data_IF_874631663913
#
_entry.id   IF_874631663913
#
_cell.length_a   1.000
_cell.length_b   1.000
_cell.length_c   1.000
_cell.angle_alpha   90.00
_cell.angle_beta   90.00
_cell.angle_gamma   90.00
#
_symmetry.space_group_name_H-M   'P 1'
#
loop_
_entity.id
_entity.type
_entity.pdbx_description
1 polymer ?
#
# COMPACT_ATOMS: atom_id res chain seq x y z
N UNK A 1 -59.28 -12.93 18.18
CA UNK A 1 -60.15 -13.51 18.87
C UNK A 1 -58.83 -14.63 19.00
N UNK A 2 -58.01 -14.75 20.44
CA UNK A 2 -57.82 -14.59 21.62
C UNK A 2 -58.95 -15.70 22.13
N UNK A 3 -58.24 -16.99 22.59
CA UNK A 3 -58.30 -17.85 23.40
C UNK A 3 -57.15 -19.28 23.64
N UNK A 4 -56.26 -19.60 24.85
CA UNK A 4 -55.78 -19.08 25.91
C UNK A 4 -56.69 -20.23 26.70
N UNK A 5 -56.48 -21.23 27.06
CA UNK A 5 -56.25 -22.05 28.13
C UNK A 5 -54.92 -22.82 28.31
N UNK A 6 -53.57 -22.57 29.37
CA UNK A 6 -53.75 -23.07 30.43
C UNK A 6 -54.59 -24.85 31.53
N UNK A 7 -53.22 -24.91 32.24
CA UNK A 7 -53.21 -24.98 33.43
C UNK A 7 -51.99 -26.32 33.72
N UNK A 8 -51.54 -25.93 34.80
CA UNK A 8 -50.90 -26.91 36.08
C UNK A 8 -50.14 -28.61 35.32
N UNK A 9 -49.34 -28.98 36.24
CA UNK A 9 -48.38 -28.71 37.10
C UNK A 9 -48.50 -29.69 38.17
N UNK A 10 -47.11 -30.33 38.80
CA UNK A 10 -46.50 -30.84 39.74
C UNK A 10 -45.01 -31.19 39.50
N UNK A 11 -43.78 -30.54 40.03
CA UNK A 11 -43.38 -31.21 41.82
C UNK A 11 -42.96 -32.48 41.53
N UNK A 12 -41.32 -32.82 41.67
CA UNK A 12 -40.09 -31.62 42.13
C UNK A 12 -39.37 -32.87 42.20
N UNK A 13 -37.68 -32.45 42.63
CA UNK A 13 -36.85 -32.80 43.61
C UNK A 13 -35.50 -32.77 43.08
N UNK A 14 -34.70 -31.74 44.05
CA UNK A 14 -33.20 -31.51 43.93
C UNK A 14 -32.74 -32.59 44.65
N UNK A 15 -31.26 -32.37 43.88
CA UNK A 15 -30.10 -31.83 44.68
C UNK A 15 -28.23 -32.13 43.76
N UNK A 16 -27.83 -30.79 45.26
CA UNK A 16 -26.64 -30.26 44.76
C UNK A 16 -25.48 -30.53 42.90
N UNK A 17 -24.88 -30.08 43.15
CA UNK A 17 -23.91 -28.91 43.71
C UNK A 17 -22.53 -29.55 43.34
N UNK A 18 -21.97 -28.43 42.94
CA UNK A 18 -20.34 -27.46 43.52
C UNK A 18 -19.85 -26.23 42.32
N UNK A 19 -19.64 -25.48 42.99
CA UNK A 19 -19.30 -24.31 42.33
C UNK A 19 -17.49 -24.50 43.32
N UNK A 20 -16.48 -23.91 42.00
CA UNK A 20 -15.16 -23.67 42.94
C UNK A 20 -14.86 -22.25 42.50
N UNK A 21 -14.96 -21.18 43.38
CA UNK A 21 -13.63 -20.09 43.10
C UNK A 21 -12.76 -20.56 43.87
N UNK A 22 -11.37 -19.86 43.08
CA UNK A 22 -10.44 -19.71 44.13
C UNK A 22 -9.60 -18.81 43.20
N UNK A 23 -9.91 -17.57 44.00
CA UNK A 23 -8.71 -16.30 43.88
C UNK A 23 -7.86 -16.63 44.79
N UNK A 24 -6.30 -16.18 44.61
CA UNK A 24 -4.94 -15.76 45.77
C UNK A 24 -4.14 -14.98 45.04
N UNK A 25 -3.68 -14.10 45.28
CA UNK A 25 -3.13 -13.12 46.00
C UNK A 25 -1.89 -12.80 45.69
N UNK A 26 -1.51 -11.37 45.33
CA UNK A 26 -0.42 -11.11 45.05
C UNK A 26 0.88 -11.45 46.11
N UNK A 27 1.91 -11.39 45.80
CA UNK A 27 3.05 -11.18 46.59
C UNK A 27 4.44 -10.87 45.45
N UNK A 28 5.15 -9.38 45.32
CA UNK A 28 5.99 -9.14 45.26
C UNK A 28 7.65 -9.46 45.58
N UNK A 29 8.29 -9.72 45.22
CA UNK A 29 9.77 -9.87 45.43
C UNK A 29 10.53 -9.32 44.54
N UNK A 30 11.44 -8.63 44.82
CA UNK A 30 12.77 -7.44 44.31
C UNK A 30 13.97 -8.59 43.95
N UNK A 31 15.09 -8.32 43.12
CA UNK A 31 16.39 -8.43 42.82
C UNK A 31 16.58 -10.02 42.65
N UNK A 32 17.16 -9.79 41.21
CA UNK A 32 18.27 -8.86 40.78
C UNK A 32 19.03 -9.14 39.70
N UNK A 33 19.84 -7.94 39.27
CA UNK A 33 20.60 -8.08 38.26
C UNK A 33 21.89 -9.04 38.07
N UNK A 34 22.18 -9.78 36.86
CA UNK A 34 23.07 -9.29 36.12
C UNK A 34 23.22 -10.36 34.71
N UNK A 35 23.89 -10.26 33.73
CA UNK A 35 24.46 -10.49 32.59
C UNK A 35 23.74 -11.44 31.31
N UNK A 36 23.35 -10.71 29.99
CA UNK A 36 24.17 -10.30 29.11
C UNK A 36 23.95 -10.80 28.07
N UNK A 37 24.37 -9.98 26.85
CA UNK A 37 23.84 -10.35 25.00
C UNK A 37 22.95 -9.20 24.61
N UNK A 38 23.17 -8.61 24.80
CA UNK A 38 22.57 -7.32 23.71
C UNK A 38 23.59 -7.00 22.69
N UNK A 39 23.31 -8.07 21.65
CA UNK A 39 24.03 -7.56 20.10
C UNK A 39 23.30 -7.17 19.46
N UNK A 40 22.99 -6.21 18.96
CA UNK A 40 22.89 -5.20 17.86
C UNK A 40 22.39 -5.99 16.94
N UNK A 41 20.96 -5.86 16.60
CA UNK A 41 20.23 -6.53 15.37
C UNK A 41 20.23 -5.36 14.48
N UNK A 42 21.61 -5.50 13.18
CA UNK A 42 21.43 -4.40 11.96
C UNK A 42 20.86 -4.43 11.04
N UNK A 43 19.65 -4.11 11.12
CA UNK A 43 18.18 -3.60 10.06
C UNK A 43 18.51 -2.44 9.40
N UNK A 44 19.66 -1.89 10.01
CA UNK A 44 19.73 -0.72 9.15
C UNK A 44 20.06 -1.29 7.46
N UNK A 45 19.52 -1.60 6.55
CA UNK A 45 19.73 -2.58 4.95
C UNK A 45 20.03 -1.44 4.36
N UNK A 46 19.61 0.10 4.32
CA UNK A 46 19.81 1.52 3.74
C UNK A 46 20.59 2.67 4.44
N UNK A 47 22.04 2.45 4.16
CA UNK A 47 22.70 3.24 4.33
C UNK A 47 22.95 4.39 2.89
N UNK A 48 22.10 5.74 3.67
CA UNK A 48 22.62 6.68 2.59
C UNK A 48 24.09 6.90 2.49
N UNK A 49 24.35 6.74 1.30
CA UNK A 49 25.94 7.19 0.70
C UNK A 49 26.10 8.11 1.56
N UNK A 50 27.26 7.99 2.33
CA UNK A 50 28.48 8.87 3.13
C UNK A 50 29.18 9.38 1.83
N UNK A 51 29.02 10.12 1.46
CA UNK A 51 30.20 10.15 -0.22
C UNK A 51 31.78 10.55 0.75
N UNK A 52 32.94 9.68 0.22
CA UNK A 52 34.27 9.85 0.75
C UNK A 52 34.41 11.35 1.25
N UNK A 53 34.91 11.50 2.10
CA UNK A 53 35.75 12.28 2.83
C UNK A 53 36.66 12.68 1.44
N UNK A 54 36.75 13.54 0.33
CA UNK A 54 37.48 14.31 -0.39
C UNK A 54 36.85 15.19 -1.50
N UNK A 55 36.94 16.25 -1.65
CA UNK A 55 36.67 17.51 -2.42
C UNK A 55 35.50 17.70 -2.58
N UNK A 56 35.62 18.85 -2.10
CA UNK A 56 34.31 19.79 -1.65
C UNK A 56 33.39 19.73 -3.23
N UNK A 57 32.71 19.32 -3.42
CA UNK A 57 31.48 19.11 -4.48
C UNK A 57 30.26 20.41 -3.70
N UNK A 58 30.31 21.32 -4.56
CA UNK A 58 29.46 22.36 -3.64
C UNK A 58 28.04 22.10 -3.47
N UNK A 59 27.51 22.17 -2.36
CA UNK A 59 26.50 22.01 -1.68
C UNK A 59 25.64 23.59 -2.38
N UNK A 60 24.37 22.35 -3.22
CA UNK A 60 23.26 23.40 -4.04
C UNK A 60 22.33 24.05 -2.78
N UNK A 61 22.96 25.12 -2.42
CA UNK A 61 22.43 25.71 -1.91
C UNK A 61 21.08 26.70 -2.18
N UNK A 62 20.10 26.21 -1.33
CA UNK A 62 18.33 26.81 -1.18
C UNK A 62 18.72 28.33 -1.29
N UNK A 63 19.28 28.95 -2.17
CA UNK A 63 19.58 29.92 -2.57
C UNK A 63 20.10 30.06 -4.00
N UNK A 64 19.48 30.61 -4.93
CA UNK A 64 19.45 31.87 -5.91
C UNK A 64 18.98 31.39 -7.44
N UNK A 65 18.10 32.07 -8.17
CA UNK A 65 17.85 32.21 -9.23
C UNK A 65 17.60 31.64 -10.61
N UNK A 66 16.04 32.30 -10.88
CA UNK A 66 15.35 31.47 -12.27
C UNK A 66 16.30 30.16 -12.86
N UNK A 67 15.76 29.05 -12.79
CA UNK A 67 15.88 27.87 -13.92
C UNK A 67 14.32 27.93 -14.73
N UNK A 68 14.48 28.08 -15.69
CA UNK A 68 13.51 28.09 -16.49
C UNK A 68 12.26 26.72 -16.41
N UNK A 69 11.14 26.54 -15.43
CA UNK A 69 10.10 25.68 -15.54
C UNK A 69 9.67 26.00 -16.87
N UNK A 70 10.15 26.37 -18.15
CA UNK A 70 8.85 26.61 -19.48
C UNK A 70 9.51 24.50 -19.85
N UNK A 71 8.14 24.34 -20.01
CA UNK A 71 8.05 22.88 -21.01
C UNK A 71 8.50 21.46 -20.60
N UNK A 72 7.71 21.45 -19.67
CA UNK A 72 7.26 19.50 -19.58
C UNK A 72 6.27 18.99 -19.54
N UNK A 73 4.82 18.75 -20.07
CA UNK A 73 3.81 17.84 -20.58
C UNK A 73 3.14 18.38 -19.12
N UNK A 74 2.19 18.75 -19.85
CA UNK A 74 0.40 18.82 -18.85
C UNK A 74 -0.36 17.55 -19.18
N UNK A 75 -0.41 16.76 -17.81
CA UNK A 75 -1.17 15.83 -17.98
C UNK A 75 -2.23 16.40 -16.58
N UNK A 76 -3.23 17.18 -16.79
CA UNK A 76 -4.43 17.65 -16.01
C UNK A 76 -5.71 16.80 -15.95
N UNK A 77 -5.80 15.64 -15.04
CA UNK A 77 -6.83 15.17 -14.99
C UNK A 77 -7.31 14.94 -13.30
N UNK A 78 -6.07 15.15 -12.16
CA UNK A 78 -6.25 14.62 -11.08
C UNK A 78 -6.49 16.17 -10.06
N UNK A 79 -6.02 17.01 -10.52
CA UNK A 79 -5.73 18.78 -10.02
C UNK A 79 -6.73 19.32 -9.64
N UNK A 80 -8.10 19.56 -10.61
CA UNK A 80 -9.13 20.21 -10.66
C UNK A 80 -10.35 19.88 -9.58
N UNK A 81 -10.10 18.79 -9.00
CA UNK A 81 -10.69 18.57 -7.61
C UNK A 81 -10.27 18.98 -6.26
N UNK A 82 -8.91 18.98 -6.22
CA UNK A 82 -7.75 19.11 -4.90
C UNK A 82 -7.74 20.34 -4.87
N UNK A 83 -8.70 21.40 -4.41
CA UNK A 83 -8.31 23.42 -3.77
C UNK A 83 -6.86 22.98 -3.34
N UNK A 84 -6.84 24.46 -3.04
CA UNK A 84 -5.34 25.33 -2.98
C UNK A 84 -4.54 24.16 -1.90
N UNK A 85 -4.62 23.84 -1.03
CA UNK A 85 -4.07 22.89 0.25
C UNK A 85 -3.95 21.49 -0.13
N UNK A 86 -5.30 20.63 -0.87
CA UNK A 86 -4.60 19.88 -1.60
C UNK A 86 -2.99 19.44 -2.78
N UNK A 87 -2.80 20.83 -3.00
CA UNK A 87 -2.04 21.12 -4.56
C UNK A 87 -1.03 21.26 -3.84
N UNK A 88 -1.13 21.77 -2.38
CA UNK A 88 0.12 22.15 -1.55
C UNK A 88 0.41 20.71 -1.20
N UNK A 89 -0.67 19.97 -0.48
CA UNK A 89 0.20 18.52 -0.09
C UNK A 89 1.13 17.70 -1.14
N UNK A 90 0.49 17.64 -2.62
CA UNK A 90 0.58 16.66 -3.66
C UNK A 90 2.27 17.52 -3.60
N UNK A 91 2.72 18.71 -4.28
CA UNK A 91 3.79 19.55 -4.31
C UNK A 91 4.87 19.20 -3.35
N UNK A 92 4.61 19.14 -2.03
CA UNK A 92 5.33 18.85 -0.95
C UNK A 92 5.55 17.57 -0.70
N UNK A 93 4.76 16.78 -1.12
CA UNK A 93 5.05 15.12 -0.96
C UNK A 93 5.90 14.60 -1.99
N UNK A 94 5.44 15.08 -2.87
CA UNK A 94 6.56 14.93 -3.94
C UNK A 94 7.64 15.21 -4.18
N UNK A 95 8.30 16.98 -3.53
CA UNK A 95 9.89 17.33 -3.15
C UNK A 95 10.12 16.58 -2.22
N UNK A 96 9.33 16.38 -0.99
CA UNK A 96 10.01 15.49 0.14
C UNK A 96 10.33 14.24 -0.05
N UNK A 97 9.98 13.26 -1.38
CA UNK A 97 9.96 12.23 -2.03
C UNK A 97 11.19 11.87 -2.40
N UNK A 98 11.36 13.09 -3.63
CA UNK A 98 12.41 13.21 -4.56
C UNK A 98 13.88 13.98 -3.80
N UNK A 99 13.67 14.09 -2.29
CA UNK A 99 14.79 14.40 -1.57
C UNK A 99 14.92 15.91 -2.14
N UNK A 100 14.65 16.62 -2.74
CA UNK A 100 14.10 18.12 -2.62
C UNK A 100 14.20 18.96 -1.43
N UNK A 101 13.47 18.48 -0.94
CA UNK A 101 13.33 19.12 0.48
C UNK A 101 14.30 18.20 1.63
N UNK A 102 15.53 18.19 1.32
CA UNK A 102 16.22 17.32 2.55
C UNK A 102 16.02 17.09 4.35
N UNK A 103 16.25 16.36 5.06
CA UNK A 103 15.88 16.27 6.15
C UNK A 103 17.13 17.25 7.18
N UNK A 104 17.73 17.50 6.61
CA UNK A 104 18.60 18.12 7.28
C UNK A 104 18.26 19.42 7.81
N UNK A 105 17.50 20.63 6.75
CA UNK A 105 16.70 21.40 6.84
C UNK A 105 15.13 21.75 7.81
N UNK A 106 14.77 22.31 8.81
CA UNK A 106 13.40 22.80 9.01
C UNK A 106 12.54 23.25 8.05
N UNK A 107 11.33 22.64 7.50
CA UNK A 107 10.98 23.29 7.01
C UNK A 107 9.70 24.21 7.89
N UNK A 108 10.15 25.38 7.25
CA UNK A 108 9.18 27.17 7.76
C UNK A 108 8.44 27.35 6.81
N UNK A 109 7.05 27.66 7.96
CA UNK A 109 5.81 27.79 7.01
C UNK A 109 6.00 28.92 6.20
N UNK A 110 6.44 29.78 6.83
CA UNK A 110 6.61 31.46 6.11
C UNK A 110 6.97 31.93 4.56
N UNK A 111 8.16 30.56 4.73
CA UNK A 111 9.05 30.31 3.26
C UNK A 111 8.44 29.75 2.65
N UNK A 112 7.69 28.60 2.67
CA UNK A 112 6.40 27.84 2.03
C UNK A 112 5.55 29.02 1.77
N UNK A 113 4.84 29.37 2.36
CA UNK A 113 3.72 30.28 1.92
C UNK A 113 4.29 31.69 1.15
N UNK A 114 5.43 32.10 1.28
CA UNK A 114 5.80 33.10 -0.22
C UNK A 114 6.13 32.21 -1.31
N UNK A 115 6.79 31.30 -0.91
CA UNK A 115 6.91 30.15 -2.29
C UNK A 115 6.13 29.72 -3.76
N UNK A 116 5.18 29.37 -2.47
CA UNK A 116 3.86 28.82 -3.00
C UNK A 116 2.73 29.66 -3.14
N UNK A 117 2.73 31.18 -2.51
CA UNK A 117 2.29 32.02 -2.56
C UNK A 117 0.25 31.57 -1.95
N UNK A 118 0.71 31.11 -0.71
CA UNK A 118 -0.14 30.46 0.25
C UNK A 118 -0.19 31.07 1.36
N UNK A 119 -1.54 30.75 1.92
CA UNK A 119 -1.39 31.76 3.42
C UNK A 119 -0.78 30.68 4.57
N UNK A 120 -0.19 31.07 5.40
CA UNK A 120 0.63 30.16 6.49
C UNK A 120 -0.81 29.22 6.96
N UNK A 121 -1.77 29.49 6.71
CA UNK A 121 -2.78 28.45 7.73
C UNK A 121 -2.21 27.53 7.07
N UNK A 122 -2.52 27.66 5.73
CA UNK A 122 -3.00 26.32 4.43
C UNK A 122 -1.45 25.62 4.64
N UNK A 123 -0.51 26.41 4.84
CA UNK A 123 0.67 25.76 5.00
C UNK A 123 0.61 24.67 5.82
N UNK A 124 0.53 25.24 7.33
CA UNK A 124 0.34 24.45 8.57
C UNK A 124 -0.62 23.01 8.29
N UNK A 125 -1.75 23.01 7.84
CA UNK A 125 -2.56 22.16 7.15
C UNK A 125 -2.12 20.93 6.53
N UNK A 126 -1.73 21.54 5.14
CA UNK A 126 -0.69 20.26 4.48
C UNK A 126 0.44 20.18 4.90
N UNK A 127 1.46 20.40 6.09
CA UNK A 127 2.04 19.83 6.55
C UNK A 127 1.27 19.06 7.83
N UNK A 128 0.40 19.04 8.42
CA UNK A 128 -0.18 18.69 9.11
C UNK A 128 -0.81 17.30 8.46
N UNK A 129 -1.43 16.97 7.51
CA UNK A 129 -1.60 15.97 6.36
C UNK A 129 -0.27 15.09 5.83
N UNK A 130 0.81 15.89 6.14
CA UNK A 130 2.46 15.26 5.51
C UNK A 130 3.01 14.37 6.99
N UNK A 131 2.25 14.59 8.02
CA UNK A 131 2.85 14.75 9.47
C UNK A 131 2.03 13.41 9.62
N UNK A 132 0.37 13.26 9.40
CA UNK A 132 -0.08 12.00 9.51
C UNK A 132 0.16 10.92 8.39
N UNK A 133 0.72 11.05 7.54
CA UNK A 133 1.66 10.31 6.46
C UNK A 133 2.95 9.50 6.80
N UNK A 134 3.24 10.53 7.68
CA UNK A 134 4.87 10.10 8.81
C UNK A 134 5.96 10.95 7.82
N UNK A 135 5.53 11.55 6.48
CA UNK A 135 6.61 12.30 5.98
C UNK A 135 7.11 13.05 6.71
N UNK A 136 6.68 14.52 7.75
CA UNK A 136 7.42 15.24 8.78
C UNK A 136 7.17 15.19 9.83
N UNK A 137 7.88 15.53 11.04
CA UNK A 137 7.94 15.46 12.33
C UNK A 137 7.66 16.96 12.69
N UNK A 138 6.72 17.47 13.50
CA UNK A 138 6.93 18.71 14.16
C UNK A 138 7.00 18.45 15.54
N UNK A 139 8.07 19.16 16.03
CA UNK A 139 9.29 19.25 17.48
C UNK A 139 8.77 20.47 17.85
N UNK A 140 8.48 20.68 19.08
CA UNK A 140 8.44 22.16 19.94
C UNK A 140 10.47 22.18 19.98
N UNK A 141 10.41 23.80 19.76
CA UNK A 141 11.62 24.64 19.69
C UNK A 141 12.58 23.90 18.21
N UNK A 142 11.97 22.82 17.41
CA UNK A 142 13.10 22.09 16.49
C UNK A 142 12.44 22.59 15.00
N UNK A 143 11.27 22.49 14.91
CA UNK A 143 10.37 23.27 14.08
C UNK A 143 9.85 21.74 13.18
N UNK A 144 9.78 21.73 12.07
CA UNK A 144 8.86 21.00 11.30
C UNK A 144 10.26 20.18 10.42
N UNK A 145 10.26 19.10 10.58
CA UNK A 145 11.62 18.20 9.94
C UNK A 145 11.32 16.62 8.93
N UNK A 146 11.41 16.53 8.02
CA UNK A 146 11.61 15.25 7.21
C UNK A 146 12.01 14.20 7.87
N UNK A 147 11.46 13.41 7.85
CA UNK A 147 11.42 12.33 8.57
C UNK A 147 12.31 11.20 7.42
N UNK A 148 13.16 9.96 8.24
CA UNK A 148 13.78 8.96 6.97
C UNK A 148 12.68 8.00 6.77
N UNK A 149 12.81 7.50 5.69
CA UNK A 149 12.08 6.85 5.00
C UNK A 149 11.08 5.55 5.68
N UNK A 150 11.96 5.20 6.49
CA UNK A 150 12.14 4.02 7.65
C UNK A 150 10.28 4.27 8.36
N UNK A 151 10.51 5.85 8.32
CA UNK A 151 9.27 6.21 9.30
C UNK A 151 7.75 6.74 8.59
N UNK A 152 8.20 6.46 7.22
CA UNK A 152 6.97 7.10 6.11
C UNK A 152 5.75 5.56 5.81
N UNK A 153 4.75 6.37 5.87
CA UNK A 153 3.72 5.12 5.58
C UNK A 153 3.58 4.64 4.11
N UNK A 154 4.62 3.74 3.82
CA UNK A 154 4.80 3.65 2.53
C UNK A 154 3.66 2.55 1.54
N UNK A 155 2.73 2.66 3.02
CA UNK A 155 1.45 1.68 2.02
C UNK A 155 0.15 3.29 1.63
N UNK A 156 0.73 3.95 1.82
CA UNK A 156 -0.39 5.25 1.62
C UNK A 156 0.10 5.43 0.07
N UNK A 157 -1.07 5.24 -0.37
CA UNK A 157 -1.18 5.79 -2.22
C UNK A 157 -0.73 6.78 -2.15
N UNK A 158 -0.88 8.03 -2.04
CA UNK A 158 -0.33 9.34 -2.39
C UNK A 158 1.37 9.09 -2.25
N UNK A 159 1.98 8.12 -1.52
CA UNK A 159 3.49 8.02 -1.67
C UNK A 159 3.65 7.22 -2.24
N UNK A 160 2.78 6.04 -2.74
CA UNK A 160 3.16 5.02 -3.94
C UNK A 160 3.10 5.77 -5.24
N UNK A 161 2.22 7.04 -5.14
CA UNK A 161 2.86 7.43 -6.45
C UNK A 161 3.57 8.30 -6.55
N UNK A 162 3.83 8.85 -5.41
CA UNK A 162 5.14 9.95 -5.73
C UNK A 162 6.35 9.19 -5.33
N UNK A 163 6.46 8.09 -5.12
CA UNK A 163 8.19 7.43 -5.12
C UNK A 163 8.24 7.23 -6.45
N UNK A 164 6.68 6.42 -7.43
CA UNK A 164 6.94 6.26 -8.84
C UNK A 164 8.01 6.36 -9.58
N UNK A 165 7.88 7.89 -9.30
CA UNK A 165 9.66 9.03 -10.22
C UNK A 165 10.26 9.21 -9.76
N UNK A 166 10.20 8.87 -8.51
CA UNK A 166 11.60 9.06 -7.53
C UNK A 166 12.84 8.12 -7.63
N UNK A 167 14.25 8.23 -6.75
CA UNK A 167 15.27 8.00 -6.96
C UNK A 167 15.04 6.24 -6.46
N UNK A 168 13.92 6.30 -5.28
CA UNK A 168 13.65 4.63 -5.28
C UNK A 168 12.57 3.73 -5.50
N UNK A 169 12.23 4.25 -7.08
CA UNK A 169 10.97 3.86 -7.75
C UNK A 169 11.17 2.02 -8.22
N UNK A 170 12.74 2.18 -7.96
CA UNK A 170 12.90 0.46 -8.37
C UNK A 170 12.52 -0.62 -7.25
N UNK A 171 13.15 -0.01 -6.24
CA UNK A 171 13.03 -0.64 -4.84
C UNK A 171 11.49 -0.71 -4.09
N UNK A 172 10.94 0.05 -4.69
CA UNK A 172 9.58 0.18 -4.82
C UNK A 172 8.64 -0.71 -6.03
N UNK A 173 9.00 -0.72 -6.90
CA UNK A 173 8.56 -1.81 -7.52
C UNK A 173 8.88 -2.95 -7.64
N UNK A 174 9.78 -3.52 -7.29
CA UNK A 174 10.31 -5.13 -6.59
C UNK A 174 9.45 -5.12 -5.23
N UNK A 175 9.26 -4.05 -4.10
CA UNK A 175 8.68 -4.34 -2.86
C UNK A 175 6.93 -4.75 -2.86
N UNK A 176 6.58 -3.77 -3.93
CA UNK A 176 5.45 -4.04 -4.29
C UNK A 176 5.20 -5.34 -5.06
N UNK A 177 5.76 -5.61 -5.67
CA UNK A 177 5.89 -6.94 -6.62
C UNK A 177 5.62 -8.35 -5.66
N UNK A 178 6.73 -7.84 -4.59
CA UNK A 178 6.55 -9.39 -3.79
C UNK A 178 5.63 -9.19 -2.79
N UNK A 179 4.61 -8.43 -2.58
CA UNK A 179 3.48 -7.92 -1.80
C UNK A 179 2.47 -9.01 -2.67
N UNK A 180 2.16 -7.98 -4.04
CA UNK A 180 1.12 -8.55 -4.71
C UNK A 180 1.19 -10.12 -4.99
N UNK A 181 2.77 -10.63 -5.42
CA UNK A 181 2.80 -12.03 -5.18
C UNK A 181 2.27 -12.72 -3.92
N UNK A 182 2.54 -12.43 -3.20
CA UNK A 182 2.24 -13.12 -1.20
C UNK A 182 0.66 -12.79 -1.36
N UNK A 183 -0.03 -11.96 -1.70
CA UNK A 183 -1.44 -11.68 -1.12
C UNK A 183 -2.37 -11.93 -2.36
N UNK A 184 -2.00 -11.87 -3.36
CA UNK A 184 -3.05 -11.88 -4.74
C UNK A 184 -3.20 -13.46 -5.13
N UNK A 185 -2.55 -14.61 -4.87
CA UNK A 185 -2.75 -15.86 -4.96
C UNK A 185 -3.75 -16.25 -4.15
N UNK A 186 -3.74 -16.10 -3.18
CA UNK A 186 -3.94 -16.05 -2.18
C UNK A 186 -6.23 -15.66 -2.07
N UNK A 187 -6.11 -14.08 -2.49
CA UNK A 187 -7.37 -13.71 -2.49
C UNK A 187 -8.04 -14.41 -3.62
N UNK A 188 -7.34 -14.84 -5.18
CA UNK A 188 -8.03 -15.56 -6.08
C UNK A 188 -8.54 -16.68 -5.55
N UNK A 189 -7.51 -17.65 -4.70
CA UNK A 189 -8.41 -19.17 -4.08
C UNK A 189 -9.06 -18.71 -3.19
N UNK A 190 -9.59 -17.49 -2.51
CA UNK A 190 -10.44 -17.26 -1.62
C UNK A 190 -11.63 -17.26 -2.39
N UNK A 191 -11.61 -16.03 -3.48
CA UNK A 191 -12.99 -15.63 -4.09
C UNK A 191 -13.30 -16.72 -4.88
N UNK A 192 -12.26 -17.94 -5.39
CA UNK A 192 -12.86 -19.19 -6.07
C UNK A 192 -14.47 -19.45 -5.29
N UNK A 193 -15.66 -19.80 -6.05
CA UNK A 193 -17.36 -20.29 -5.13
C UNK A 193 -17.58 -19.37 -4.43
N UNK A 194 -17.08 -18.55 -4.19
CA UNK A 194 -18.07 -17.56 -3.12
C UNK A 194 -18.52 -15.80 -3.68
N UNK A 195 -17.81 -15.57 -5.16
CA UNK A 195 -18.09 -14.88 -6.17
C UNK A 195 -19.50 -14.64 -6.21
N UNK A 196 -20.10 -13.12 -6.10
CA UNK A 196 -21.39 -12.47 -6.12
C UNK A 196 -21.27 -12.90 -7.94
N UNK A 197 -22.43 -12.71 -8.46
CA UNK A 197 -22.33 -12.66 -9.91
C UNK A 197 -22.07 -11.71 -10.80
N UNK A 198 -22.92 -10.66 -9.89
CA UNK A 198 -22.36 -8.94 -10.81
C UNK A 198 -20.64 -8.49 -10.46
N UNK A 199 -19.92 -9.20 -9.77
CA UNK A 199 -18.38 -9.04 -9.54
C UNK A 199 -18.00 -9.88 -10.84
N UNK A 200 -18.51 -11.26 -10.65
CA UNK A 200 -17.51 -12.15 -11.98
C UNK A 200 -17.99 -11.71 -13.53
N UNK A 201 -19.48 -10.78 -13.38
CA UNK A 201 -19.38 -10.41 -14.94
C UNK A 201 -18.74 -9.16 -14.93
N UNK A 202 -18.45 -8.27 -13.77
CA UNK A 202 -17.64 -7.37 -14.11
C UNK A 202 -15.79 -7.87 -14.32
N UNK A 203 -15.33 -8.45 -13.56
CA UNK A 203 -14.18 -9.02 -14.15
C UNK A 203 -14.24 -9.70 -15.12
N UNK A 204 -15.39 -10.34 -15.99
CA UNK A 204 -15.34 -10.91 -17.60
C UNK A 204 -15.28 -9.56 -18.22
N UNK A 205 -15.72 -8.39 -17.88
CA UNK A 205 -15.55 -7.19 -18.45
C UNK A 205 -14.43 -6.72 -18.64
N UNK A 206 -13.60 -6.72 -17.70
CA UNK A 206 -12.40 -5.75 -17.56
C UNK A 206 -11.59 -6.91 -18.52
N UNK A 207 -11.35 -8.29 -18.33
CA UNK A 207 -10.88 -8.93 -19.52
C UNK A 207 -11.06 -8.14 -21.10
N UNK A 208 -12.21 -7.79 -21.37
CA UNK A 208 -12.59 -7.90 -22.48
C UNK A 208 -11.74 -6.58 -22.89
N UNK A 209 -12.14 -5.13 -21.65
CA UNK A 209 -11.80 -4.07 -21.98
C UNK A 209 -9.89 -4.27 -22.55
N UNK A 210 -9.44 -4.81 -21.36
CA UNK A 210 -7.93 -4.88 -21.61
C UNK A 210 -7.68 -5.70 -23.54
N UNK A 211 -8.25 -6.97 -23.70
CA UNK A 211 -8.07 -6.98 -25.09
C UNK A 211 -8.29 -6.08 -25.87
N UNK A 212 -9.31 -5.70 -25.97
CA UNK A 212 -9.85 -4.62 -26.71
C UNK A 212 -8.46 -3.36 -26.50
N UNK A 213 -8.08 -3.05 -25.60
CA UNK A 213 -6.64 -1.80 -25.51
C UNK A 213 -5.20 -2.35 -26.15
N UNK A 214 -5.54 -3.89 -25.68
CA UNK A 214 -4.38 -4.29 -26.30
C UNK A 214 -3.89 -4.37 -27.81
N UNK A 215 -5.41 -4.87 -28.37
CA UNK A 215 -4.94 -4.95 -29.73
C UNK A 215 -5.10 -3.45 -30.50
N UNK A 216 -5.86 -2.19 -29.66
CA UNK A 216 -5.40 -0.60 -29.90
C UNK A 216 -3.97 -0.17 -29.91
N UNK A 217 -3.37 -0.74 -28.78
CA UNK A 217 -2.10 -0.18 -28.28
C UNK A 217 -2.45 0.51 -27.45
N UNK A 218 -3.80 0.60 -26.87
CA UNK A 218 -3.77 1.95 -25.65
C UNK A 218 -3.46 1.28 -24.36
N UNK A 219 -2.38 1.27 -24.09
CA UNK A 219 -1.59 1.23 -22.54
C UNK A 219 -2.07 1.60 -21.49
N UNK A 220 -2.78 2.71 -21.47
CA UNK A 220 -3.42 3.49 -20.52
C UNK A 220 -4.95 2.81 -20.09
N UNK A 221 -5.47 2.52 -21.05
CA UNK A 221 -6.58 1.25 -20.92
C UNK A 221 -6.49 0.35 -20.43
N UNK A 222 -5.41 0.25 -21.09
CA UNK A 222 -5.60 -1.16 -20.60
C UNK A 222 -4.63 -1.63 -19.12
N UNK A 223 -3.50 -0.68 -18.58
CA UNK A 223 -3.36 -0.62 -17.27
C UNK A 223 -4.78 -0.30 -16.32
N UNK A 224 -5.70 0.35 -16.42
CA UNK A 224 -6.72 0.95 -15.58
C UNK A 224 -7.57 -0.22 -15.51
N UNK A 225 -7.52 -0.93 -16.71
CA UNK A 225 -8.78 -2.13 -16.90
C UNK A 225 -7.78 -3.52 -15.77
N UNK A 226 -6.95 -3.61 -15.89
CA UNK A 226 -6.08 -4.51 -15.33
C UNK A 226 -5.96 -3.85 -13.59
N UNK A 227 -5.62 -2.94 -13.22
CA UNK A 227 -5.54 -2.68 -11.66
C UNK A 227 -7.31 -2.47 -11.01
N UNK A 228 -8.33 -2.64 -12.18
CA UNK A 228 -9.51 -2.92 -11.55
C UNK A 228 -9.98 -4.36 -11.21
N UNK A 229 -9.24 -4.96 -12.60
CA UNK A 229 -9.60 -6.40 -12.43
C UNK A 229 -8.47 -6.55 -10.91
N UNK A 230 -8.01 -6.58 -10.62
CA UNK A 230 -7.20 -6.71 -9.61
C UNK A 230 -7.59 -6.21 -8.18
N UNK A 231 -7.88 -5.35 -7.96
CA UNK A 231 -8.87 -4.56 -7.23
C UNK A 231 -10.32 -5.51 -6.95
N UNK A 232 -11.32 -5.76 -7.94
CA UNK A 232 -12.52 -6.78 -7.82
C UNK A 232 -12.34 -7.97 -7.32
N UNK A 233 -10.74 -8.69 -7.61
CA UNK A 233 -10.87 -10.05 -7.31
C UNK A 233 -10.25 -10.08 -5.92
N UNK A 234 -9.53 -8.94 -5.37
CA UNK A 234 -9.25 -9.11 -3.90
C UNK A 234 -10.59 -8.56 -2.94
N UNK A 235 -11.93 -7.45 -3.26
CA UNK A 235 -12.80 -7.86 -3.11
C UNK A 235 -13.27 -8.69 -2.94
N UNK A 236 -13.47 -9.16 -4.02
CA UNK A 236 -14.19 -10.83 -3.66
C UNK A 236 -13.67 -11.90 -3.16
N UNK A 237 -12.72 -12.13 -2.51
CA UNK A 237 -11.93 -12.92 -1.56
C UNK A 237 -13.05 -13.31 -0.28
N UNK A 238 -13.79 -11.95 0.02
CA UNK A 238 -14.47 -12.45 1.56
C UNK A 238 -13.61 -11.87 2.35
N UNK A 239 -12.25 -11.91 2.47
CA UNK A 239 -11.78 -11.62 3.77
C UNK A 239 -11.48 -9.99 3.59
N UNK A 240 -11.57 -9.33 4.81
CA UNK A 240 -11.84 -8.11 5.64
C UNK A 240 -10.28 -7.60 5.43
N UNK A 241 -9.78 -8.26 5.49
CA UNK A 241 -8.22 -7.63 5.60
C UNK A 241 -7.77 -7.82 4.19
N UNK A 242 -8.05 -8.46 3.27
CA UNK A 242 -7.33 -8.26 2.19
C UNK A 242 -8.25 -7.14 1.00
N UNK A 243 -9.05 -7.03 1.44
CA UNK A 243 -10.12 -5.57 1.37
C UNK A 243 -9.14 -4.37 1.17
N UNK A 244 -8.83 -4.40 2.27
CA UNK A 244 -8.22 -3.09 2.70
C UNK A 244 -6.71 -2.84 2.26
N UNK A 245 -6.22 -4.14 1.62
CA UNK A 245 -4.95 -3.86 0.87
C UNK A 245 -5.09 -3.49 -0.40
N UNK A 246 -6.60 -3.61 -1.16
CA UNK A 246 -7.17 -3.52 -2.60
C UNK A 246 -6.41 -2.25 -3.14
N UNK A 247 -6.81 -1.25 -2.80
CA UNK A 247 -6.32 0.32 -3.22
C UNK A 247 -4.66 0.52 -3.05
N UNK A 248 -4.43 -0.64 -2.17
CA UNK A 248 -2.51 -0.49 -2.15
C UNK A 248 -2.41 -1.09 -3.41
N UNK A 249 -2.32 -2.05 -3.54
CA UNK A 249 -2.56 -2.83 -4.82
C UNK A 249 -3.36 -2.30 -6.48
N UNK A 250 -3.89 -1.37 -6.54
CA UNK A 250 -4.28 -0.87 -7.34
C UNK A 250 -3.74 0.45 -7.48
N UNK A 251 -2.81 1.31 -6.39
CA UNK A 251 -1.46 2.01 -6.57
C UNK A 251 -0.60 1.53 -6.97
N UNK A 252 -0.03 0.73 -6.71
CA UNK A 252 1.08 -0.26 -7.39
C UNK A 252 0.72 -0.71 -8.83
N UNK A 253 -0.04 -1.01 -9.24
CA UNK A 253 -0.44 -1.39 -10.61
C UNK A 253 -0.07 -0.19 -11.48
N UNK A 254 -1.03 1.15 -11.31
CA UNK A 254 -1.12 2.57 -11.72
C UNK A 254 -0.13 2.50 -12.05
N UNK A 255 1.45 2.47 -10.90
CA UNK A 255 2.51 3.72 -10.94
C UNK A 255 3.32 2.93 -11.78
N UNK A 256 3.52 1.02 -12.04
CA UNK A 256 4.22 0.58 -12.69
C UNK A 256 3.86 0.70 -14.50
N UNK A 257 2.43 0.89 -14.17
CA UNK A 257 1.81 0.91 -16.00
C UNK A 257 2.70 2.72 -16.53
N UNK A 258 3.40 2.60 -15.95
CA UNK A 258 4.07 4.29 -16.42
C UNK A 258 4.79 3.95 -17.70
N UNK A 259 5.40 4.86 -18.51
CA UNK A 259 5.85 4.55 -19.82
C UNK A 259 7.24 4.12 -19.80
N UNK A 260 7.22 3.03 -20.05
CA UNK A 260 8.21 2.51 -20.69
C UNK A 260 9.30 1.54 -19.59
N UNK A 261 9.26 0.40 -19.37
CA UNK A 261 10.36 -0.84 -20.21
C UNK A 261 9.17 -1.41 -20.74
N UNK A 262 10.10 -1.83 -22.41
CA UNK A 262 9.34 -2.76 -23.11
C UNK A 262 9.10 -4.08 -23.12
N UNK A 263 9.39 -4.73 -21.54
CA UNK A 263 8.68 -6.01 -21.19
C UNK A 263 8.31 -6.40 -20.51
N UNK A 264 7.41 -5.14 -20.06
CA UNK A 264 6.21 -5.42 -19.49
C UNK A 264 4.75 -4.76 -19.84
N UNK A 265 4.97 -4.74 -21.57
CA UNK A 265 3.18 -4.59 -22.02
C UNK A 265 2.20 -6.33 -21.23
N UNK A 266 1.41 -5.87 -21.20
CA UNK A 266 0.31 -6.94 -20.98
C UNK A 266 0.27 -7.95 -22.33
N UNK A 267 1.01 -8.73 -22.37
CA UNK A 267 0.83 -9.29 -23.77
C UNK A 267 -0.05 -10.31 -23.76
N UNK A 268 -0.26 -10.93 -25.15
CA UNK A 268 -1.64 -12.06 -25.03
C UNK A 268 -1.37 -13.12 -24.33
N UNK A 269 -0.27 -13.67 -23.69
CA UNK A 269 -0.20 -14.16 -22.20
C UNK A 269 -0.67 -13.53 -21.35
N UNK A 270 -0.26 -12.75 -20.63
CA UNK A 270 -0.97 -11.91 -19.48
C UNK A 270 -2.71 -11.95 -19.26
N UNK A 271 -3.10 -11.64 -20.76
CA UNK A 271 -4.73 -11.96 -21.40
C UNK A 271 -5.10 -13.02 -21.04
N UNK A 272 -4.64 -13.92 -21.28
CA UNK A 272 -5.11 -15.70 -21.14
C UNK A 272 -4.92 -15.89 -19.54
N UNK A 273 -3.82 -15.10 -18.77
CA UNK A 273 -4.03 -15.89 -17.42
C UNK A 273 -5.10 -15.37 -16.70
N UNK A 274 -5.53 -14.10 -16.84
CA UNK A 274 -6.65 -13.38 -16.35
C UNK A 274 -8.19 -14.00 -16.63
N UNK A 275 -8.26 -14.50 -17.87
CA UNK A 275 -9.37 -15.34 -18.66
C UNK A 275 -9.40 -16.60 -17.23
N UNK A 276 -8.19 -17.32 -17.62
CA UNK A 276 -8.31 -18.25 -16.59
C UNK A 276 -8.64 -18.36 -15.19
N UNK A 277 -8.40 -17.07 -14.65
CA UNK A 277 -8.93 -17.00 -13.26
C UNK A 277 -9.96 -16.48 -13.62
N UNK A 278 -10.87 -15.60 -14.13
CA UNK A 278 -11.93 -15.55 -14.23
C UNK A 278 -13.02 -16.79 -14.73
N UNK A 279 -13.01 -17.76 -15.50
CA UNK A 279 -13.44 -18.75 -15.65
C UNK A 279 -12.69 -20.04 -14.09
N UNK A 280 -11.63 -19.75 -13.49
CA UNK A 280 -11.23 -20.77 -12.61
C UNK A 280 -12.27 -20.27 -11.08
N UNK A 281 -12.88 -19.13 -11.27
CA UNK A 281 -13.79 -18.45 -10.24
C UNK A 281 -15.11 -18.67 -10.45
N UNK A 282 -15.06 -18.89 -11.78
CA UNK A 282 -16.77 -19.28 -12.72
C UNK A 282 -17.52 -20.41 -11.55
N UNK A 283 -16.34 -21.22 -12.32
CA UNK A 283 -16.22 -23.05 -11.70
C UNK A 283 -16.01 -23.33 -10.48
N UNK A 284 -15.44 -22.04 -9.30
CA UNK A 284 -15.11 -22.69 -8.12
C UNK A 284 -13.81 -23.23 -7.75
N UNK A 285 -13.19 -23.23 -8.46
CA UNK A 285 -11.58 -24.00 -8.69
C UNK A 285 -10.69 -22.92 -8.04
N UNK A 286 -10.84 -23.28 -7.04
CA UNK A 286 -9.70 -22.14 -6.08
C UNK A 286 -8.50 -22.71 -6.65
N UNK A 287 -7.78 -23.65 -6.66
CA UNK A 287 -6.73 -24.16 -6.96
C UNK A 287 -6.20 -23.49 -8.16
N UNK A 288 -6.81 -23.60 -9.40
CA UNK A 288 -6.75 -23.27 -10.53
C UNK A 288 -6.70 -21.80 -10.71
N UNK A 289 -7.54 -20.75 -9.69
CA UNK A 289 -7.82 -19.90 -9.56
C UNK A 289 -6.37 -19.18 -8.98
N UNK A 290 -5.45 -19.64 -8.19
CA UNK A 290 -4.76 -19.21 -7.40
C UNK A 290 -2.90 -19.33 -8.32
N UNK A 291 -3.28 -20.60 -9.19
CA UNK A 291 -2.33 -21.34 -10.11
C UNK A 291 -2.00 -20.26 -11.35
N UNK A 292 -3.09 -19.66 -11.68
CA UNK A 292 -3.20 -19.01 -12.69
C UNK A 292 -3.05 -17.24 -12.03
N UNK A 293 -3.39 -16.67 -11.17
CA UNK A 293 -2.74 -15.57 -10.38
C UNK A 293 -1.28 -15.79 -10.52
N UNK A 294 -0.34 -17.29 -9.65
CA UNK A 294 0.87 -17.43 -10.07
C UNK A 294 1.44 -17.02 -11.44
N UNK A 295 0.99 -17.76 -12.24
CA UNK A 295 1.54 -17.18 -13.46
C UNK A 295 1.26 -15.72 -13.93
N UNK A 296 0.56 -15.46 -13.75
CA UNK A 296 -0.05 -13.72 -14.06
C UNK A 296 1.36 -13.10 -13.72
N UNK A 297 1.53 -13.06 -12.17
CA UNK A 297 2.37 -12.26 -11.24
C UNK A 297 3.74 -12.55 -11.91
N UNK A 298 4.60 -12.75 -12.72
CA UNK A 298 5.72 -13.17 -13.40
C UNK A 298 6.53 -11.82 -12.36
N UNK A 299 7.27 -12.64 -11.11
CA UNK A 299 8.25 -11.52 -10.73
C UNK A 299 9.57 -11.49 -11.28
N UNK A 300 10.51 -10.98 -11.09
CA UNK A 300 12.05 -10.65 -11.16
C UNK A 300 12.44 -12.11 -10.45
N UNK A 301 13.53 -12.71 -11.08
CA UNK A 301 13.89 -14.36 -11.04
C UNK A 301 14.49 -14.34 -9.53
N UNK A 302 14.22 -13.50 -8.33
CA UNK A 302 14.88 -13.55 -6.76
C UNK A 302 14.07 -13.99 -6.48
N UNK A 303 12.84 -13.90 -6.16
CA UNK A 303 11.34 -13.82 -5.45
C UNK A 303 11.00 -15.29 -5.02
N UNK A 304 11.00 -16.52 -5.97
CA UNK A 304 11.12 -17.92 -6.01
C UNK A 304 12.01 -18.96 -5.12
N UNK A 305 12.78 -17.88 -4.68
CA UNK A 305 13.58 -18.13 -3.20
C UNK A 305 13.19 -18.38 -2.03
N UNK A 306 12.18 -17.80 -1.63
CA UNK A 306 12.42 -17.30 -0.24
C UNK A 306 11.44 -17.65 0.49
N UNK A 307 10.17 -18.72 -0.19
CA UNK A 307 9.32 -19.02 0.56
C UNK A 307 9.30 -20.61 0.30
N UNK A 308 9.75 -21.17 0.88
CA UNK A 308 9.97 -22.50 1.49
C UNK A 308 8.70 -23.37 0.91
N UNK A 309 7.88 -24.32 0.25
CA UNK A 309 7.16 -24.99 0.02
C UNK A 309 6.40 -25.79 1.47
N UNK A 310 4.89 -25.89 1.31
CA UNK A 310 4.54 -26.10 2.95
C UNK A 310 5.34 -27.63 2.92
N UNK A 311 5.49 -27.73 4.11
CA UNK A 311 5.89 -28.98 5.02
C UNK A 311 4.54 -29.77 4.73
N UNK A 312 4.51 -30.74 4.00
CA UNK A 312 3.16 -31.73 4.31
C UNK A 312 3.51 -32.10 5.87
N UNK A 313 2.64 -32.60 6.56
CA UNK A 313 2.42 -32.89 7.90
C UNK A 313 1.78 -34.37 7.46
#
# INVERSE_FOLDING_TARGET
MLFTKDLKGWLGRADKGCVSTLAHTMMTAARSVDSGLAGSGDLDRYPYTEAPAGEHAAVRSWDGADAELGRAGRRGSASRGRGLHGQLVQQLGQMIVSGDLGADRPLVPEEIGQRFEVSRTVVRESLRVLEAKGLVSARPNVGTRVRPVSDWNLLDPDIIEWRAFGPQRDDQRRELGELRWTIEPLAARLAAGHGREDIQQRLGDMVEIMGHAVAQGDGITCSRADAEFHSLLIQAAGNRMLEHLSGIVSAALQVSGGPITACDRPGEASLGHHARIVEALATGDATGAEAAMRQLLVVHPEVERVVPAPREH
#
